data_IF_242027774387
#
_entry.id   IF_242027774387
#
_cell.length_a   1.000
_cell.length_b   1.000
_cell.length_c   1.000
_cell.angle_alpha   90.00
_cell.angle_beta   90.00
_cell.angle_gamma   90.00
#
_symmetry.space_group_name_H-M   'P 1'
#
loop_
_entity.id
_entity.type
_entity.pdbx_description
1 polymer ?
#
# COMPACT_ATOMS: atom_id res chain seq x y z
N UNK A 1 3.97 -3.76 -22.54
CA UNK A 1 3.29 -5.02 -21.79
C UNK A 1 2.42 -6.01 -22.32
N UNK A 2 1.17 -5.37 -22.34
CA UNK A 2 0.14 -6.24 -22.81
C UNK A 2 0.50 -7.22 -24.01
N UNK A 3 1.37 -7.02 -24.87
CA UNK A 3 1.90 -8.14 -26.18
C UNK A 3 2.60 -9.19 -25.71
N UNK A 4 3.15 -8.64 -24.65
CA UNK A 4 4.44 -9.75 -24.20
C UNK A 4 3.80 -10.91 -23.36
N UNK A 5 2.65 -9.90 -22.70
CA UNK A 5 2.17 -11.18 -21.53
C UNK A 5 1.25 -12.08 -22.56
N UNK A 6 0.62 -11.36 -23.02
CA UNK A 6 0.09 -12.51 -24.28
C UNK A 6 0.88 -13.32 -24.93
N UNK A 7 1.59 -13.18 -25.54
CA UNK A 7 2.67 -14.27 -26.13
C UNK A 7 3.28 -14.69 -24.72
N UNK A 8 3.37 -14.54 -24.26
CA UNK A 8 3.73 -15.46 -22.67
C UNK A 8 2.63 -16.70 -22.00
N UNK A 9 0.89 -16.38 -22.67
CA UNK A 9 0.40 -16.74 -22.24
C UNK A 9 -0.76 -16.72 -21.33
N UNK A 10 -0.25 -14.86 -20.58
CA UNK A 10 -0.62 -14.44 -19.69
C UNK A 10 -1.48 -13.45 -20.00
N UNK A 11 -2.57 -12.95 -19.17
CA UNK A 11 -3.32 -11.70 -19.33
C UNK A 11 -3.45 -10.80 -18.56
N UNK A 12 -3.28 -9.48 -18.83
CA UNK A 12 -3.17 -8.79 -17.37
C UNK A 12 -4.58 -7.90 -17.13
N UNK A 13 -4.95 -8.15 -15.58
CA UNK A 13 -6.39 -8.81 -14.98
C UNK A 13 -6.43 -7.16 -14.46
N UNK A 14 -5.49 -6.54 -13.78
CA UNK A 14 -5.57 -5.40 -13.02
C UNK A 14 -4.09 -4.65 -13.59
N UNK A 15 -4.69 -2.83 -13.72
CA UNK A 15 -3.39 -2.09 -13.60
C UNK A 15 -3.93 -0.89 -13.36
N UNK A 16 -3.03 -0.44 -12.23
CA UNK A 16 -3.60 0.43 -11.79
C UNK A 16 -2.41 1.34 -11.16
N UNK A 17 -2.48 2.72 -10.38
CA UNK A 17 -1.20 2.87 -9.57
C UNK A 17 -0.92 2.61 -7.95
N UNK A 18 -0.09 2.23 -7.43
CA UNK A 18 0.77 1.52 -6.24
C UNK A 18 -0.48 2.26 -5.05
N UNK A 19 -1.13 3.25 -5.41
CA UNK A 19 -1.85 3.92 -4.10
C UNK A 19 -3.05 3.27 -3.90
N UNK A 20 -3.99 3.36 -5.33
CA UNK A 20 -5.40 2.98 -5.53
C UNK A 20 -4.80 1.14 -4.95
N UNK A 21 -3.80 0.77 -5.53
CA UNK A 21 -3.74 -1.13 -5.45
C UNK A 21 -4.00 -1.08 -3.63
N UNK A 22 -3.26 0.17 -2.87
CA UNK A 22 -2.57 -0.42 -1.81
C UNK A 22 -4.10 -0.04 -0.98
N UNK A 23 -4.66 0.58 -1.54
CA UNK A 23 -6.11 0.88 -0.76
C UNK A 23 -7.08 -0.08 -0.98
N UNK A 24 -6.83 -1.01 -2.21
CA UNK A 24 -7.87 -1.97 -2.15
C UNK A 24 -7.48 -3.60 -1.23
N UNK A 25 -6.28 -3.13 -0.63
CA UNK A 25 -6.02 -4.09 -0.19
C UNK A 25 -6.25 -4.03 1.87
N UNK A 26 -6.83 -2.59 1.94
CA UNK A 26 -7.56 -2.01 3.42
C UNK A 26 -5.85 -1.48 3.81
N UNK A 27 -5.23 -0.87 3.47
CA UNK A 27 -4.46 -0.14 4.16
C UNK A 27 -4.84 1.27 5.34
N UNK A 28 -6.09 1.38 4.87
CA UNK A 28 -6.92 2.45 5.18
C UNK A 28 -7.15 1.85 6.78
N UNK A 29 -7.06 0.27 6.90
CA UNK A 29 -7.49 -0.36 8.13
C UNK A 29 -5.96 -0.17 8.70
N UNK A 30 -5.36 -0.62 8.46
CA UNK A 30 -4.16 -0.71 8.73
C UNK A 30 -3.53 0.48 9.44
N UNK A 31 -3.81 1.38 8.69
CA UNK A 31 -3.86 3.40 9.67
C UNK A 31 -4.49 3.54 10.30
N UNK A 32 -5.70 3.09 10.56
CA UNK A 32 -6.55 3.51 11.85
C UNK A 32 -6.08 2.87 12.76
N UNK A 33 -5.84 1.25 12.40
CA UNK A 33 -5.10 0.48 13.74
C UNK A 33 -3.98 1.30 13.87
N UNK A 34 -3.12 1.55 13.14
CA UNK A 34 -1.49 2.27 13.76
C UNK A 34 -1.77 3.79 14.29
N UNK A 35 -2.99 4.44 14.16
CA UNK A 35 -3.81 5.94 14.80
C UNK A 35 -4.11 5.18 16.69
N UNK A 36 -4.73 4.41 16.61
CA UNK A 36 -4.94 3.79 17.75
C UNK A 36 -4.24 3.66 18.88
N UNK A 37 -3.42 2.88 18.00
CA UNK A 37 -1.98 2.02 18.85
C UNK A 37 -0.94 3.49 19.70
N UNK A 38 -0.96 4.26 18.19
CA UNK A 38 -0.31 5.77 18.89
C UNK A 38 -1.25 6.37 20.28
N UNK A 39 -2.36 6.34 19.84
CA UNK A 39 -3.39 7.51 20.64
C UNK A 39 -3.12 6.91 22.02
N UNK A 40 -3.03 5.55 22.32
CA UNK A 40 -3.36 4.70 23.51
C UNK A 40 -1.91 5.29 24.40
N UNK A 41 -0.84 4.90 23.32
CA UNK A 41 0.69 4.83 23.94
C UNK A 41 1.73 5.58 23.78
N UNK A 42 1.43 6.59 23.03
CA UNK A 42 2.35 7.93 22.92
C UNK A 42 2.91 8.54 24.17
N UNK A 43 2.38 8.10 25.54
CA UNK A 43 2.44 9.09 26.65
C UNK A 43 3.99 8.03 26.87
N UNK A 44 3.89 6.65 26.58
CA UNK A 44 4.73 5.78 27.33
C UNK A 44 5.72 5.44 25.91
N UNK A 45 5.32 6.02 24.92
CA UNK A 45 6.52 6.29 23.79
C UNK A 45 7.38 4.92 23.43
N UNK A 46 7.39 3.81 23.86
CA UNK A 46 7.69 2.49 23.31
C UNK A 46 7.71 2.36 21.97
N UNK A 47 8.36 0.93 21.45
CA UNK A 47 8.51 0.39 20.19
C UNK A 47 7.47 0.50 19.13
N UNK A 48 5.64 -0.19 20.51
CA UNK A 48 5.25 -0.57 19.91
C UNK A 48 3.87 1.26 19.47
N UNK A 49 4.31 1.86 20.19
CA UNK A 49 3.92 3.29 20.00
C UNK A 49 4.33 3.80 18.94
N UNK A 50 5.93 4.08 18.64
CA UNK A 50 6.51 4.26 17.49
C UNK A 50 6.30 3.86 16.35
N UNK A 51 6.34 1.93 16.56
CA UNK A 51 5.75 1.42 15.22
C UNK A 51 4.12 1.90 14.94
N UNK A 52 3.17 2.12 15.94
CA UNK A 52 1.85 3.17 15.44
C UNK A 52 2.13 4.38 14.72
N UNK A 53 2.72 5.20 14.96
CA UNK A 53 3.47 6.20 14.18
C UNK A 53 3.85 6.00 13.15
N UNK A 54 4.81 5.39 12.82
CA UNK A 54 5.64 4.71 11.62
C UNK A 54 4.63 4.51 11.06
N UNK A 55 3.51 3.61 11.15
CA UNK A 55 2.53 3.02 10.09
C UNK A 55 1.67 4.03 9.12
N UNK A 56 1.89 5.54 10.13
CA UNK A 56 0.88 6.40 9.86
C UNK A 56 1.86 7.27 8.45
N UNK A 57 2.89 7.50 9.04
CA UNK A 57 3.66 7.94 8.11
C UNK A 57 4.51 7.45 6.59
N UNK A 58 4.09 6.26 6.91
CA UNK A 58 5.36 5.70 6.14
C UNK A 58 4.00 5.55 4.49
N UNK A 59 2.60 4.98 5.58
CA UNK A 59 1.46 4.92 4.19
C UNK A 59 1.27 6.30 3.77
N UNK A 60 1.61 7.71 4.25
CA UNK A 60 1.76 8.64 3.49
C UNK A 60 2.28 8.87 2.32
N UNK A 61 3.78 8.03 2.62
CA UNK A 61 4.95 8.44 1.85
C UNK A 61 4.90 7.18 0.67
N UNK A 62 3.77 5.69 1.31
CA UNK A 62 3.10 5.18 -0.31
C UNK A 62 2.32 5.09 -0.86
N UNK A 63 1.67 6.07 -0.47
CA UNK A 63 0.30 6.53 -1.51
C UNK A 63 0.31 8.06 -1.97
N UNK A 64 1.48 8.65 -1.83
CA UNK A 64 2.03 9.76 -2.97
C UNK A 64 1.67 9.82 -4.08
N UNK A 65 1.36 10.45 -5.13
CA UNK A 65 0.99 10.09 -6.41
C UNK A 65 2.40 11.04 -6.91
N UNK A 66 3.18 11.77 -6.69
CA UNK A 66 4.33 12.54 -6.81
C UNK A 66 5.20 11.61 -6.38
N UNK A 67 5.19 10.65 -5.91
CA UNK A 67 6.21 9.80 -5.06
C UNK A 67 5.94 8.31 -5.39
N UNK A 68 5.79 7.12 -4.32
CA UNK A 68 6.14 5.92 -4.70
C UNK A 68 4.57 5.96 -4.95
N UNK A 69 3.71 6.33 -4.25
CA UNK A 69 2.00 5.78 -4.66
C UNK A 69 1.54 5.95 -6.17
N UNK A 70 2.43 6.76 -7.06
CA UNK A 70 2.12 6.63 -8.48
C UNK A 70 3.18 5.59 -9.26
N UNK A 71 3.64 4.66 -8.25
CA UNK A 71 4.29 3.65 -9.26
C UNK A 71 3.61 2.63 -9.58
N UNK A 72 3.44 1.90 -10.86
CA UNK A 72 2.19 1.14 -11.58
C UNK A 72 2.24 -0.53 -10.88
N UNK A 73 1.17 -0.88 -10.44
CA UNK A 73 0.85 -2.16 -10.57
C UNK A 73 0.22 -2.48 -11.45
N UNK A 74 0.36 -4.38 -11.90
CA UNK A 74 0.41 -4.66 -12.49
C UNK A 74 0.33 -6.54 -12.44
N UNK A 75 -1.03 -6.79 -12.42
CA UNK A 75 -1.37 -8.02 -12.39
C UNK A 75 -2.03 -8.74 -13.62
N UNK A 76 -1.01 -9.85 -13.37
CA UNK A 76 -1.03 -11.06 -14.30
C UNK A 76 -1.46 -12.42 -14.02
N UNK A 77 -2.41 -12.78 -14.92
CA UNK A 77 -2.98 -14.46 -14.94
C UNK A 77 -3.06 -15.11 -16.11
N UNK A 78 -2.69 -16.25 -15.65
CA UNK A 78 -2.89 -17.38 -16.93
C UNK A 78 -3.99 -16.88 -17.74
N UNK A 79 -3.46 -17.26 -18.85
CA UNK A 79 -5.16 -17.54 -19.59
C UNK A 79 -6.31 -18.53 -19.31
#
# INVERSE_FOLDING_TARGET
MALLANRAGLVITQETSQAEWLGELGLADLVAEGKAVWNERSSIGDLEALAGRSRVNEAEALTDLSGLGGHRVVILKPR
#
